data_IF_257154737162
#
_entry.id   IF_257154737162
#
_cell.length_a   1.000
_cell.length_b   1.000
_cell.length_c   1.000
_cell.angle_alpha   90.00
_cell.angle_beta   90.00
_cell.angle_gamma   90.00
#
_symmetry.space_group_name_H-M   'P 1'
#
loop_
_entity.id
_entity.type
_entity.pdbx_description
1 polymer ?
#
# COMPACT_ATOMS: atom_id res chain seq x y z
N UNK A 1 8.02 -0.92 3.45
CA UNK A 1 8.03 -2.13 2.73
C UNK A 1 8.47 -1.47 1.12
N UNK A 2 9.13 -2.25 0.04
CA UNK A 2 9.07 -2.18 -1.26
C UNK A 2 8.71 -3.66 -1.74
N UNK A 3 7.84 -3.12 -2.45
CA UNK A 3 6.99 -4.24 -3.57
C UNK A 3 6.97 -4.19 -4.90
N UNK A 4 7.17 -4.64 -5.91
CA UNK A 4 7.01 -5.36 -7.32
C UNK A 4 5.57 -5.62 -7.54
N UNK A 5 4.57 -5.05 -8.06
CA UNK A 5 3.46 -5.45 -8.11
C UNK A 5 3.51 -5.98 -9.50
N UNK A 6 2.47 -7.82 -9.53
CA UNK A 6 1.83 -7.71 -11.29
C UNK A 6 1.01 -7.14 -11.76
N UNK A 7 1.11 -7.13 -13.03
CA UNK A 7 -0.33 -6.79 -13.64
C UNK A 7 -1.42 -6.68 -12.99
N UNK A 8 -1.60 -7.67 -12.52
CA UNK A 8 -3.18 -8.12 -12.20
C UNK A 8 -3.23 -7.42 -10.81
N UNK A 9 -2.12 -7.45 -10.11
CA UNK A 9 -2.19 -6.68 -8.74
C UNK A 9 -2.47 -5.24 -8.91
N UNK A 10 -1.82 -4.86 -9.85
CA UNK A 10 -2.40 -2.95 -10.21
C UNK A 10 -3.51 -2.76 -10.74
N UNK A 11 -3.98 -3.83 -11.41
CA UNK A 11 -5.60 -3.72 -11.70
C UNK A 11 -6.40 -3.82 -11.04
N UNK A 12 -6.37 -5.08 -9.86
CA UNK A 12 -7.26 -5.23 -8.79
C UNK A 12 -6.99 -4.09 -8.12
N UNK A 13 -5.65 -3.29 -7.69
CA UNK A 13 -5.99 -2.77 -7.17
C UNK A 13 -6.80 -0.90 -7.88
N UNK A 14 -6.59 -1.11 -9.01
CA UNK A 14 -6.97 0.07 -10.02
C UNK A 14 -8.63 0.00 -9.77
N UNK A 15 -9.91 -1.14 -9.49
CA UNK A 15 -10.86 -1.61 -9.80
C UNK A 15 -11.61 -1.38 -8.78
N UNK A 16 -10.89 -0.96 -7.54
CA UNK A 16 -11.77 -0.10 -6.29
C UNK A 16 -12.06 0.74 -6.37
N UNK A 17 -13.31 1.00 -6.17
CA UNK A 17 -14.16 2.84 -5.99
C UNK A 17 -13.80 3.34 -4.93
N UNK A 18 -13.86 4.50 -4.91
CA UNK A 18 -12.96 5.35 -3.88
C UNK A 18 -14.44 5.15 -3.08
N UNK A 19 -15.43 5.10 -3.54
CA UNK A 19 -16.45 5.39 -2.30
C UNK A 19 -16.58 3.91 -1.07
N UNK A 20 -15.55 3.20 -1.63
CA UNK A 20 -15.39 1.79 -0.41
C UNK A 20 -14.20 1.66 0.05
N UNK A 21 -13.72 2.94 -0.15
CA UNK A 21 -12.18 3.07 0.84
C UNK A 21 -12.65 4.38 1.92
N UNK A 22 -12.38 3.12 3.43
CA UNK A 22 -12.31 4.39 4.46
C UNK A 22 -11.22 5.66 4.70
N UNK A 23 -10.08 5.65 3.63
CA UNK A 23 -9.39 6.58 3.76
C UNK A 23 -9.35 6.57 1.38
N UNK A 24 -9.84 7.50 1.11
CA UNK A 24 -9.98 7.46 -0.05
C UNK A 24 -8.51 8.16 -1.04
N UNK A 25 -7.73 7.25 -1.57
CA UNK A 25 -6.63 7.39 -2.42
C UNK A 25 -7.15 6.59 -3.54
N UNK A 26 -6.86 7.14 -5.05
CA UNK A 26 -6.37 6.77 -5.86
C UNK A 26 -4.74 5.84 -6.10
N UNK A 27 -5.00 4.48 -6.34
CA UNK A 27 -4.02 4.09 -6.47
C UNK A 27 -2.71 4.57 -7.33
N UNK A 28 -3.02 5.65 -8.00
CA UNK A 28 -2.01 6.15 -9.38
C UNK A 28 -1.43 7.01 -8.28
N UNK A 29 -2.08 8.08 -7.26
CA UNK A 29 -1.47 8.65 -6.55
C UNK A 29 -0.54 8.26 -5.44
N UNK A 30 -0.17 6.84 -5.42
CA UNK A 30 0.36 6.03 -4.49
C UNK A 30 1.65 5.82 -5.00
N UNK A 31 1.50 5.88 -6.37
CA UNK A 31 2.98 5.27 -7.00
C UNK A 31 3.32 6.20 -8.26
N UNK A 32 4.71 6.42 -8.35
CA UNK A 32 5.48 6.66 -9.44
C UNK A 32 4.92 6.98 -10.94
N UNK A 33 4.57 7.98 -11.56
CA UNK A 33 3.88 7.62 -12.92
C UNK A 33 5.13 6.68 -14.10
N UNK A 34 4.68 6.21 -14.59
CA UNK A 34 6.03 5.10 -15.76
C UNK A 34 5.95 3.74 -14.51
N UNK A 35 5.89 3.67 -13.11
CA UNK A 35 6.49 3.03 -12.33
C UNK A 35 5.81 2.51 -11.98
N UNK A 36 4.51 2.30 -12.19
CA UNK A 36 2.93 1.17 -11.41
C UNK A 36 3.23 -0.12 -10.71
N UNK A 37 4.79 -0.72 -10.91
CA UNK A 37 4.29 -2.04 -10.66
C UNK A 37 5.25 -1.52 -8.89
N UNK A 38 5.96 -0.60 -8.39
CA UNK A 38 6.32 -0.24 -7.62
C UNK A 38 5.70 0.36 -6.78
N UNK A 39 5.55 -0.21 -5.86
CA UNK A 39 5.05 0.26 -4.95
C UNK A 39 5.57 0.36 -3.13
N UNK A 40 6.25 1.81 -3.04
CA UNK A 40 7.35 2.21 -1.51
C UNK A 40 6.47 2.32 -0.48
N UNK A 41 6.22 2.11 0.82
CA UNK A 41 5.51 2.21 1.53
C UNK A 41 6.39 2.14 3.11
N UNK A 42 6.12 3.44 4.19
CA UNK A 42 6.55 3.21 5.18
C UNK A 42 5.97 1.60 5.77
N UNK A 43 7.12 0.38 6.37
CA UNK A 43 6.09 -0.79 6.63
C UNK A 43 5.54 -0.46 8.18
N UNK A 44 4.86 0.29 8.33
CA UNK A 44 4.01 0.78 9.80
C UNK A 44 2.45 1.04 9.94
N UNK A 45 1.65 0.21 10.67
CA UNK A 45 0.51 0.06 11.25
C UNK A 45 0.04 1.70 11.36
N UNK A 46 -1.01 2.06 10.64
CA UNK A 46 -1.28 3.52 11.17
C UNK A 46 -2.45 3.64 12.14
N UNK A 47 -2.45 2.52 12.92
CA UNK A 47 -3.44 2.43 13.66
C UNK A 47 -2.27 2.50 15.27
N UNK A 48 -1.75 1.54 15.55
CA UNK A 48 -0.68 1.72 16.43
C UNK A 48 0.96 1.87 16.31
N UNK A 49 1.24 1.76 15.13
CA UNK A 49 2.65 1.87 14.65
C UNK A 49 3.01 0.02 14.45
N UNK A 50 2.40 -0.82 14.40
CA UNK A 50 2.88 -2.17 14.33
C UNK A 50 3.54 -2.44 13.12
N UNK A 51 4.01 -3.40 13.29
CA UNK A 51 4.41 -3.67 11.08
C UNK A 51 3.75 -4.75 10.86
N UNK A 52 2.73 -4.45 9.69
CA UNK A 52 2.06 -5.41 8.78
C UNK A 52 2.28 -6.49 8.45
N UNK A 53 1.93 -7.73 7.50
CA UNK A 53 2.97 -8.74 7.31
C UNK A 53 2.23 -8.85 5.86
N UNK A 54 2.66 -9.29 4.57
CA UNK A 54 2.68 -9.15 3.50
C UNK A 54 2.04 -10.43 3.17
N UNK A 55 1.38 -10.22 1.87
CA UNK A 55 0.48 -11.28 1.88
C UNK A 55 -0.40 -12.13 2.85
N UNK A 56 -1.01 -11.31 3.42
CA UNK A 56 -1.97 -11.42 4.52
C UNK A 56 -2.97 -10.97 4.59
N UNK A 57 -4.11 -11.19 5.38
CA UNK A 57 -5.40 -10.62 5.13
C UNK A 57 -6.28 -10.88 3.81
N UNK A 58 -7.45 -10.40 4.00
CA UNK A 58 -8.33 -10.54 2.85
C UNK A 58 -8.50 -9.61 1.38
N UNK A 59 -7.34 -9.04 1.54
CA UNK A 59 -7.31 -8.49 0.48
C UNK A 59 -5.99 -8.51 -0.44
N UNK A 60 -5.29 -9.33 -0.49
CA UNK A 60 -3.95 -9.81 -0.93
C UNK A 60 -3.25 -8.69 -0.58
N UNK A 61 -3.22 -8.12 0.45
CA UNK A 61 -2.27 -6.99 0.79
C UNK A 61 -1.24 -7.20 1.80
N UNK A 62 -1.78 -6.78 3.23
CA UNK A 62 -0.86 -6.68 4.14
C UNK A 62 -2.28 -6.57 5.40
N UNK A 63 -1.54 -7.89 6.40
CA UNK A 63 -2.28 -7.40 7.49
C UNK A 63 -1.64 -7.40 8.72
N UNK A 64 -2.09 -6.53 9.85
CA UNK A 64 -1.80 -6.16 10.95
C UNK A 64 -2.13 -7.25 12.02
N UNK A 65 -1.70 -7.81 12.95
CA UNK A 65 -2.13 -8.80 13.65
C UNK A 65 -1.89 -8.09 15.04
N UNK A 66 -1.61 -6.63 15.04
CA UNK A 66 -2.02 -6.47 16.38
C UNK A 66 -3.20 -5.88 17.08
N UNK A 67 -4.41 -5.72 15.65
CA UNK A 67 -5.33 -4.99 16.32
C UNK A 67 -6.45 -5.84 15.07
N UNK A 68 -6.27 -6.20 14.07
CA UNK A 68 -6.47 -7.03 12.70
C UNK A 68 -7.01 -6.05 11.81
N UNK A 69 -5.89 -4.90 11.77
CA UNK A 69 -6.48 -4.15 10.48
C UNK A 69 -5.80 -5.05 8.62
N UNK A 70 -6.67 -4.65 7.62
CA UNK A 70 -6.24 -5.23 6.24
C UNK A 70 -6.01 -4.41 5.62
N UNK A 71 -4.98 -4.00 4.86
CA UNK A 71 -4.29 -3.40 3.57
C UNK A 71 -4.65 -3.91 2.41
N UNK A 72 -5.14 -3.58 1.34
CA UNK A 72 -5.09 -3.75 -0.31
C UNK A 72 -3.65 -3.93 -0.87
N UNK A 73 -3.75 -4.31 -1.87
CA UNK A 73 -2.50 -4.67 -2.27
C UNK A 73 -2.01 -2.68 -3.36
N UNK A 74 -2.45 -2.08 -2.75
CA UNK A 74 -1.86 -0.77 -2.64
C UNK A 74 -1.06 -0.25 -1.43
N UNK A 75 -1.86 -0.70 -0.44
CA UNK A 75 -1.80 -0.32 1.58
C UNK A 75 -2.44 0.45 1.96
N UNK A 76 -4.20 0.33 1.00
CA UNK A 76 -4.94 1.06 1.73
C UNK A 76 -5.60 0.55 2.49
N UNK A 77 -5.93 1.05 3.54
CA UNK A 77 -7.01 0.54 4.62
C UNK A 77 -8.37 0.21 3.93
N UNK A 78 -8.54 -1.19 4.34
CA UNK A 78 -9.78 -1.84 4.44
C UNK A 78 -10.76 -2.09 5.14
N UNK A 79 -10.35 -2.56 5.99
CA UNK A 79 -11.15 -3.76 7.43
C UNK A 79 -10.10 -3.36 8.41
N UNK A 80 -10.79 -3.00 9.54
CA UNK A 80 -9.76 -2.87 10.53
C UNK A 80 -9.93 -1.52 11.58
N UNK A 81 -9.17 -1.31 12.77
CA UNK A 81 -8.90 -0.17 13.46
C UNK A 81 -8.32 0.72 12.74
N UNK A 82 -7.18 0.83 11.84
CA UNK A 82 -6.28 1.68 11.35
C UNK A 82 -7.11 2.56 10.37
N UNK A 83 -6.98 4.29 10.64
CA UNK A 83 -7.75 5.12 10.62
C UNK A 83 -7.35 5.72 8.82
N UNK A 84 -6.15 5.27 8.58
CA UNK A 84 -5.12 5.77 7.46
C UNK A 84 -4.99 4.47 6.58
N UNK A 85 -4.52 5.38 5.10
CA UNK A 85 -3.57 3.93 4.37
C UNK A 85 -2.02 4.32 5.12
N UNK A 86 -1.35 3.00 4.83
CA UNK A 86 0.09 2.97 4.92
C UNK A 86 0.62 4.30 4.34
N UNK A 87 1.61 4.88 5.39
CA UNK A 87 2.39 6.09 4.41
C UNK A 87 2.88 5.93 3.28
N UNK A 88 3.37 6.56 2.26
CA UNK A 88 4.19 6.77 0.99
C UNK A 88 5.31 8.00 1.55
N UNK A 89 6.30 7.19 1.65
CA UNK A 89 7.62 7.98 1.87
C UNK A 89 7.83 8.97 0.80
N UNK A 90 8.87 9.72 1.48
CA UNK A 90 9.77 10.88 -0.08
C UNK A 90 10.80 9.89 -0.41
N UNK A 91 10.30 9.34 -1.96
CA UNK A 91 11.63 8.64 -2.55
C UNK A 91 11.49 9.34 -4.24
N UNK A 92 12.73 8.44 -4.69
CA UNK A 92 12.85 8.91 -6.09
C UNK A 92 13.28 7.85 -6.63
N UNK A 93 13.56 7.76 -8.08
CA UNK A 93 14.22 6.70 -8.67
C UNK A 93 15.42 7.39 -9.60
N UNK A 94 16.72 6.99 -8.86
CA UNK A 94 17.77 8.12 -9.79
C UNK A 94 18.75 7.00 -10.74
N UNK A 95 17.94 6.05 -10.83
CA UNK A 95 17.85 5.38 -12.24
C UNK A 95 17.08 4.14 -12.50
N UNK A 96 17.10 3.39 -12.94
CA UNK A 96 15.85 1.97 -13.68
C UNK A 96 16.44 0.78 -12.93
N UNK A 97 17.47 0.63 -11.99
CA UNK A 97 17.69 -0.21 -10.59
C UNK A 97 17.98 0.50 -9.60
N UNK A 98 17.55 1.83 -9.18
CA UNK A 98 18.32 2.30 -7.91
C UNK A 98 17.06 3.52 -7.54
N UNK A 99 16.44 3.08 -6.19
CA UNK A 99 15.45 4.07 -5.59
C UNK A 99 15.89 4.95 -4.32
N UNK A 100 15.80 6.22 -4.10
CA UNK A 100 16.57 6.82 -2.82
C UNK A 100 15.34 7.01 -2.34
N UNK A 101 15.31 6.81 -0.83
CA UNK A 101 14.34 7.07 -0.24
C UNK A 101 14.51 8.02 1.09
N UNK A 102 13.96 8.87 0.91
CA UNK A 102 14.31 10.25 2.14
C UNK A 102 14.81 11.43 1.24
#
# INVERSE_FOLDING_TARGET
FLKRRTQEEILEARSVSLDDLPHPEKDEERVKNGKDEWLVMLGVCTHLGCVPLSNKGDYKGWFCPCHGSHYDVSGRIRKGPAPKNMEIPKYEFVDANTIKIG
#
